data_IF_432988220627
#
_entry.id   IF_432988220627
#
_cell.length_a   1.000
_cell.length_b   1.000
_cell.length_c   1.000
_cell.angle_alpha   90.00
_cell.angle_beta   90.00
_cell.angle_gamma   90.00
#
_symmetry.space_group_name_H-M   'P 1'
#
loop_
_entity.id
_entity.type
_entity.pdbx_description
1 polymer ?
#
# COMPACT_ATOMS: atom_id res chain seq x y z
N UNK A 1 7.77 -0.58 -22.03
CA UNK A 1 8.44 -0.76 -20.58
C UNK A 1 8.17 0.15 -20.19
N UNK A 2 6.92 -0.51 -19.03
CA UNK A 2 6.24 0.17 -18.00
C UNK A 2 6.25 -0.55 -16.46
N UNK A 3 6.56 0.80 -15.83
CA UNK A 3 6.86 0.94 -14.63
C UNK A 3 5.62 0.20 -13.61
N UNK A 4 6.55 -0.33 -12.53
CA UNK A 4 5.81 -1.32 -11.29
C UNK A 4 4.28 -1.23 -11.64
N UNK A 5 3.67 -1.88 -12.15
CA UNK A 5 2.14 -2.25 -11.89
C UNK A 5 1.91 -2.17 -10.29
N UNK A 6 1.09 -1.16 -10.22
CA UNK A 6 0.56 -0.62 -8.75
C UNK A 6 -0.46 -2.30 -8.17
N UNK A 7 -0.01 -2.59 -7.19
CA UNK A 7 -0.41 -3.76 -6.49
C UNK A 7 -1.72 -3.73 -6.16
N UNK A 8 -2.65 -4.33 -6.54
CA UNK A 8 -3.97 -3.77 -5.86
C UNK A 8 -4.53 -4.88 -4.82
N UNK A 9 -3.80 -4.40 -3.37
CA UNK A 9 -3.52 -4.78 -2.12
C UNK A 9 -4.30 -4.04 -1.15
N UNK A 10 -5.20 -4.70 -0.47
CA UNK A 10 -5.86 -3.49 1.18
C UNK A 10 -4.89 -2.63 1.60
N UNK A 11 -4.90 -1.38 1.40
CA UNK A 11 -4.02 -0.61 2.47
C UNK A 11 -3.27 0.18 1.30
N UNK A 12 -2.72 -0.62 -0.15
CA UNK A 12 -2.06 0.19 -0.57
C UNK A 12 -2.71 1.71 -1.18
N UNK A 13 -1.62 2.31 -1.45
CA UNK A 13 -2.01 3.70 -1.77
C UNK A 13 -0.91 4.29 -2.89
N UNK A 14 -1.77 4.67 -3.70
CA UNK A 14 -0.80 5.50 -5.16
C UNK A 14 -1.37 7.34 -5.12
N UNK A 15 -0.30 8.05 -6.10
CA UNK A 15 -1.09 9.35 -6.41
C UNK A 15 -1.12 8.93 -7.82
N UNK A 16 -2.35 9.44 -8.47
CA UNK A 16 -3.14 9.54 -9.91
C UNK A 16 -2.07 10.41 -10.69
N UNK A 17 -1.54 10.10 -11.72
CA UNK A 17 -0.83 10.43 -12.44
C UNK A 17 -1.13 11.02 -14.04
N UNK A 18 -2.16 10.01 -14.17
CA UNK A 18 -3.01 10.39 -15.39
C UNK A 18 -4.36 8.95 -15.20
N UNK A 19 -5.63 10.13 -15.79
CA UNK A 19 -6.63 8.50 -15.55
C UNK A 19 -6.68 7.97 -17.05
N UNK A 20 -5.46 7.89 -17.70
CA UNK A 20 -5.62 6.72 -19.24
C UNK A 20 -5.95 7.77 -20.20
N UNK A 21 -6.04 6.38 -20.93
CA UNK A 21 -6.49 6.56 -22.36
C UNK A 21 -7.89 6.01 -22.70
N UNK A 22 -8.72 5.72 -21.85
CA UNK A 22 -9.85 5.32 -21.77
C UNK A 22 -10.82 6.51 -21.55
N UNK A 23 -11.45 6.80 -22.49
CA UNK A 23 -12.26 8.16 -22.28
C UNK A 23 -13.32 8.32 -21.22
N UNK A 24 -13.92 7.00 -21.42
CA UNK A 24 -15.37 6.49 -20.81
C UNK A 24 -15.40 6.62 -19.12
N UNK A 25 -13.98 5.78 -18.91
CA UNK A 25 -13.72 5.82 -17.75
C UNK A 25 -12.98 6.77 -17.11
N UNK A 26 -12.21 7.96 -18.01
CA UNK A 26 -11.67 8.67 -17.37
C UNK A 26 -12.75 9.94 -17.50
N UNK A 27 -13.83 9.99 -18.08
CA UNK A 27 -14.52 11.13 -17.80
C UNK A 27 -16.01 10.42 -16.47
N UNK A 28 -16.28 9.19 -16.31
CA UNK A 28 -16.92 8.95 -15.67
C UNK A 28 -16.33 9.33 -14.16
N UNK A 29 -14.72 8.94 -13.69
CA UNK A 29 -13.64 9.32 -12.92
C UNK A 29 -13.60 10.64 -12.52
N UNK A 30 -13.79 11.20 -13.67
CA UNK A 30 -13.63 12.93 -13.32
C UNK A 30 -14.92 13.68 -12.89
N UNK A 31 -16.12 13.17 -13.14
CA UNK A 31 -17.49 13.46 -12.96
C UNK A 31 -17.54 13.52 -11.06
N UNK A 32 -16.71 12.27 -10.41
CA UNK A 32 -16.83 11.50 -9.75
C UNK A 32 -15.84 12.45 -8.73
N UNK A 33 -14.91 13.20 -9.17
CA UNK A 33 -14.00 14.20 -8.67
C UNK A 33 -12.27 13.76 -8.51
N UNK A 34 -12.51 12.41 -9.07
CA UNK A 34 -10.97 11.72 -9.37
C UNK A 34 -10.43 12.13 -10.35
N UNK A 35 -9.13 13.09 -10.24
CA UNK A 35 -8.60 13.70 -10.73
C UNK A 35 -6.89 13.63 -10.46
N UNK A 36 -6.33 13.84 -11.59
CA UNK A 36 -4.49 13.57 -11.52
C UNK A 36 -4.09 14.42 -10.23
N UNK A 37 -3.38 14.02 -9.30
CA UNK A 37 -2.68 14.71 -8.15
C UNK A 37 -3.63 13.84 -7.25
N UNK A 38 -5.49 13.24 -7.13
CA UNK A 38 -5.53 13.02 -6.19
C UNK A 38 -4.74 11.35 -5.38
N UNK A 39 -5.01 11.40 -4.25
CA UNK A 39 -4.73 9.90 -3.36
C UNK A 39 -5.30 9.19 -3.52
N UNK A 40 -5.12 7.97 -3.99
CA UNK A 40 -6.09 6.54 -4.15
C UNK A 40 -5.34 5.91 -3.22
N UNK A 41 -6.45 5.54 -2.23
CA UNK A 41 -6.27 4.26 -1.44
C UNK A 41 -7.27 3.12 -1.33
N UNK A 42 -6.60 2.10 -1.59
CA UNK A 42 -7.92 0.66 -1.66
C UNK A 42 -7.88 0.39 -0.28
N UNK A 43 -8.84 0.03 -0.07
CA UNK A 43 -9.90 -0.04 1.34
C UNK A 43 -10.13 -1.85 1.31
N UNK A 44 -10.58 -2.34 0.35
CA UNK A 44 -10.72 -3.53 0.59
C UNK A 44 -10.59 -4.10 -1.01
N UNK A 45 -10.28 -5.63 -1.02
CA UNK A 45 -10.86 -5.85 -2.13
C UNK A 45 -11.92 -6.55 -2.48
N UNK A 46 -13.17 -6.83 -3.29
CA UNK A 46 -14.18 -7.57 -3.45
C UNK A 46 -13.75 -9.53 -3.08
N UNK A 47 -14.24 -10.01 -2.31
CA UNK A 47 -14.18 -11.54 -2.62
C UNK A 47 -13.48 -12.18 -3.78
N UNK A 48 -14.28 -11.95 -5.17
CA UNK A 48 -14.02 -12.35 -6.22
C UNK A 48 -12.81 -11.50 -6.83
N UNK A 49 -12.61 -10.38 -5.97
CA UNK A 49 -11.18 -9.30 -7.00
C UNK A 49 -11.54 -9.16 -8.36
N UNK A 50 -12.68 -8.98 -8.75
CA UNK A 50 -12.89 -8.10 -9.91
C UNK A 50 -12.89 -6.62 -9.21
N UNK A 51 -13.51 -6.72 -8.02
CA UNK A 51 -13.89 -4.55 -8.08
C UNK A 51 -13.07 -4.28 -6.34
N UNK A 52 -12.53 -2.98 -6.16
CA UNK A 52 -11.86 -2.40 -5.18
C UNK A 52 -12.43 -1.88 -4.69
N UNK A 53 -12.69 -1.53 -3.42
CA UNK A 53 -13.39 -0.02 -2.98
C UNK A 53 -11.97 0.40 -2.77
N UNK A 54 -11.96 1.68 -2.89
CA UNK A 54 -11.27 2.60 -2.89
C UNK A 54 -11.45 4.38 -2.62
N UNK A 55 -10.80 4.76 -1.59
CA UNK A 55 -10.78 5.95 -1.41
C UNK A 55 -9.83 6.71 -1.38
N UNK A 56 -11.00 8.06 -2.39
CA UNK A 56 -9.67 9.05 -2.30
C UNK A 56 -9.70 10.59 -2.08
N UNK A 57 -8.53 11.05 -1.27
CA UNK A 57 -7.83 11.80 -0.30
C UNK A 57 -8.74 11.40 0.95
N UNK A 58 -9.66 12.76 0.82
CA UNK A 58 -10.85 12.27 2.53
C UNK A 58 -12.03 12.18 2.36
N UNK A 59 -12.29 11.96 1.02
CA UNK A 59 -14.13 12.18 0.02
C UNK A 59 -14.62 10.67 0.08
N UNK A 60 -16.00 10.35 0.09
CA UNK A 60 -16.30 9.20 0.03
C UNK A 60 -15.82 7.80 -0.99
N UNK A 61 -15.68 6.38 -0.25
CA UNK A 61 -15.49 5.47 -1.09
C UNK A 61 -16.14 5.02 -2.40
N UNK A 62 -15.13 5.16 -3.07
CA UNK A 62 -16.27 4.22 -4.17
C UNK A 62 -15.85 2.46 -5.17
N UNK A 63 -16.61 2.16 -5.47
CA UNK A 63 -16.03 0.72 -6.43
C UNK A 63 -15.44 0.95 -7.48
N UNK A 64 -14.03 0.79 -7.87
CA UNK A 64 -13.12 0.69 -8.78
C UNK A 64 -13.19 -1.04 -9.36
N UNK A 65 -13.14 -0.95 -10.84
CA UNK A 65 -12.85 -2.77 -11.36
C UNK A 65 -11.51 -2.15 -11.05
N UNK A 66 -11.03 -3.62 -10.97
CA UNK A 66 -9.37 -3.76 -11.43
C UNK A 66 -8.77 -3.54 -12.52
N UNK A 67 -9.69 -3.64 -13.53
CA UNK A 67 -9.41 -3.52 -14.93
C UNK A 67 -9.15 -1.89 -15.33
N UNK A 68 -10.14 -1.23 -14.60
CA UNK A 68 -9.95 0.17 -14.55
C UNK A 68 -8.68 0.50 -14.05
N UNK A 69 -8.31 0.60 -12.86
CA UNK A 69 -6.89 0.96 -12.39
C UNK A 69 -5.96 0.58 -12.52
N UNK A 70 -5.68 -0.78 -13.93
CA UNK A 70 -4.74 -0.94 -14.90
C UNK A 70 -4.61 -0.22 -15.54
N UNK A 71 -5.65 0.52 -15.88
CA UNK A 71 -5.34 1.67 -16.95
C UNK A 71 -5.04 2.81 -16.50
N UNK A 72 -5.07 3.10 -15.30
CA UNK A 72 -4.47 4.64 -14.56
C UNK A 72 -3.32 4.37 -14.43
N UNK A 73 -2.64 5.67 -15.13
CA UNK A 73 -0.86 5.94 -14.61
C UNK A 73 -1.10 6.40 -13.15
N UNK A 74 -0.38 5.51 -12.10
CA UNK A 74 -0.68 5.38 -10.70
C UNK A 74 0.96 5.16 -9.90
N UNK A 75 1.33 6.31 -9.51
CA UNK A 75 2.28 6.23 -8.26
C UNK A 75 2.07 5.85 -7.25
N UNK A 76 2.66 4.18 -7.07
CA UNK A 76 2.94 4.08 -5.65
C UNK A 76 3.54 4.48 -4.29
N UNK A 77 2.82 5.27 -3.66
CA UNK A 77 3.48 5.88 -2.40
C UNK A 77 3.84 5.33 -1.08
N UNK A 78 2.74 4.45 -0.83
CA UNK A 78 2.79 3.27 0.17
C UNK A 78 1.57 2.05 0.17
N UNK A 79 2.98 0.68 0.10
CA UNK A 79 2.04 -0.56 0.23
C UNK A 79 2.77 -1.31 1.61
N UNK A 80 1.35 -2.28 1.26
CA UNK A 80 1.69 -3.57 2.38
C UNK A 80 2.54 -4.13 2.73
N UNK A 81 3.43 -4.79 3.55
CA UNK A 81 4.38 -5.26 3.84
C UNK A 81 4.95 -6.82 2.91
N UNK A 82 3.68 -7.08 2.58
CA UNK A 82 3.60 -8.15 1.80
C UNK A 82 3.91 -8.30 0.19
N UNK A 83 3.39 -6.87 -0.35
CA UNK A 83 3.69 -6.25 -1.29
C UNK A 83 4.74 -7.21 -2.55
N UNK A 84 4.81 -7.74 -3.47
CA UNK A 84 6.14 -8.00 -4.03
C UNK A 84 7.13 -7.40 -4.75
N UNK A 85 6.37 -5.96 -4.47
CA UNK A 85 7.85 -4.75 -5.37
C UNK A 85 8.60 -4.49 -3.76
N UNK A 86 8.40 -5.09 -2.48
CA UNK A 86 9.29 -5.06 -1.35
C UNK A 86 10.43 -5.43 -1.46
N UNK A 87 11.65 -5.63 -1.24
CA UNK A 87 12.61 -5.98 -1.28
C UNK A 87 13.27 -6.60 -0.27
N UNK A 88 13.52 -7.57 0.39
CA UNK A 88 14.67 -7.73 1.34
C UNK A 88 16.00 -7.08 1.42
N UNK A 89 16.27 -6.18 2.84
CA UNK A 89 17.75 -5.79 2.42
C UNK A 89 17.39 -4.60 2.86
N UNK A 90 16.61 -3.96 2.45
CA UNK A 90 15.77 -2.28 2.22
C UNK A 90 15.19 -1.94 3.33
N UNK A 91 15.40 -0.63 4.34
CA UNK A 91 14.71 -0.31 4.99
C UNK A 91 13.53 0.42 4.44
N UNK A 92 12.35 0.25 5.11
CA UNK A 92 10.90 1.03 5.14
C UNK A 92 10.40 1.75 6.04
N UNK A 93 9.69 2.70 5.61
CA UNK A 93 9.46 3.49 6.92
C UNK A 93 8.27 3.23 7.48
N UNK A 94 7.11 2.38 8.24
CA UNK A 94 5.75 2.43 8.29
C UNK A 94 4.80 3.12 8.43
N UNK A 95 3.79 3.32 7.11
CA UNK A 95 2.88 4.34 7.21
C UNK A 95 2.09 4.26 8.15
N UNK A 96 1.73 3.15 8.19
CA UNK A 96 0.58 2.94 8.80
C UNK A 96 -0.05 1.57 9.00
N UNK A 97 -1.01 0.91 10.55
CA UNK A 97 -1.27 -0.12 10.59
C UNK A 97 -2.77 -0.26 10.69
N UNK A 98 -3.17 -1.33 9.85
CA UNK A 98 -4.84 -1.67 9.26
C UNK A 98 -5.11 -2.70 10.18
N UNK A 99 -5.98 -2.60 11.31
CA UNK A 99 -6.59 -3.73 12.00
C UNK A 99 -7.44 -2.89 13.04
N UNK A 100 -7.99 -3.52 14.12
CA UNK A 100 -8.48 -3.94 15.32
C UNK A 100 -7.82 -3.73 16.32
N UNK A 101 -8.12 -2.91 17.29
CA UNK A 101 -7.49 -2.75 18.57
C UNK A 101 -6.64 -3.66 19.40
N UNK A 102 -6.96 -4.86 19.27
CA UNK A 102 -5.80 -5.59 19.86
C UNK A 102 -4.54 -6.17 19.07
N UNK A 103 -4.64 -6.31 17.71
CA UNK A 103 -3.79 -5.85 16.92
C UNK A 103 -2.78 -4.72 16.45
N UNK A 104 -3.09 -3.85 17.07
CA UNK A 104 -2.45 -2.36 16.97
C UNK A 104 -1.80 -2.27 18.24
N UNK A 105 -2.22 -2.74 19.21
CA UNK A 105 -1.57 -2.57 20.76
C UNK A 105 -0.60 -3.77 20.82
N UNK A 106 -0.32 -4.82 20.33
CA UNK A 106 0.20 -6.29 19.80
C UNK A 106 1.44 -5.22 19.33
N UNK A 107 1.34 -5.20 18.06
CA UNK A 107 2.12 -4.00 17.54
C UNK A 107 2.83 -3.07 17.86
N UNK A 108 2.37 -2.05 18.48
CA UNK A 108 3.24 -1.38 19.66
C UNK A 108 3.85 -2.08 20.75
N UNK A 109 3.32 -3.21 21.40
CA UNK A 109 4.69 -4.16 22.55
C UNK A 109 5.63 -4.51 21.85
N UNK A 110 5.54 -4.31 20.18
CA UNK A 110 6.45 -5.18 19.35
C UNK A 110 7.30 -4.36 18.91
N UNK A 111 7.14 -3.09 18.87
CA UNK A 111 7.70 -1.86 18.59
C UNK A 111 7.54 -1.48 17.52
N UNK A 112 6.65 -1.92 16.33
CA UNK A 112 5.29 -1.52 15.20
C UNK A 112 4.71 0.18 15.43
N UNK A 113 5.11 0.97 15.27
CA UNK A 113 3.81 2.08 14.94
C UNK A 113 4.56 2.47 13.82
N UNK A 114 3.06 3.70 13.47
CA UNK A 114 3.64 4.75 12.33
C UNK A 114 4.83 5.19 12.06
N UNK A 115 5.23 5.68 11.33
CA UNK A 115 7.18 6.20 11.38
C UNK A 115 8.00 5.13 11.98
N UNK A 116 7.53 3.57 12.79
CA UNK A 116 8.88 3.69 12.46
C UNK A 116 9.60 2.64 11.39
N UNK A 117 11.17 2.74 11.54
CA UNK A 117 12.01 2.41 10.51
C UNK A 117 11.88 0.67 10.68
N UNK A 118 11.68 -0.29 9.80
CA UNK A 118 12.13 -1.88 9.70
C UNK A 118 13.00 -1.92 8.52
N UNK A 119 13.71 -3.06 8.47
CA UNK A 119 14.55 -4.11 7.73
C UNK A 119 13.50 -4.96 7.10
N UNK A 120 13.21 -5.78 6.06
CA UNK A 120 12.92 -6.73 5.54
C UNK A 120 14.00 -7.69 5.76
N UNK A 121 14.07 -8.65 6.07
CA UNK A 121 15.61 -9.58 6.30
C UNK A 121 15.29 -10.51 5.01
N UNK A 122 14.10 -11.50 5.30
CA UNK A 122 13.07 -12.59 4.39
C UNK A 122 11.63 -12.28 4.33
N UNK A 123 11.50 -12.26 2.94
CA UNK A 123 9.92 -12.33 2.78
C UNK A 123 9.77 -14.45 2.30
N UNK A 124 9.21 -15.01 3.15
CA UNK A 124 8.20 -16.04 2.24
C UNK A 124 6.53 -15.66 1.90
N UNK A 125 6.08 -16.69 1.46
CA UNK A 125 4.92 -16.64 0.85
C UNK A 125 3.99 -16.84 1.98
N UNK A 126 4.61 -17.37 3.34
CA UNK A 126 3.49 -17.19 4.82
C UNK A 126 3.96 -16.19 5.84
N UNK A 127 5.60 -16.02 6.24
CA UNK A 127 5.99 -15.86 6.74
C UNK A 127 6.88 -14.15 6.34
N UNK A 128 6.95 -13.50 7.21
CA UNK A 128 7.72 -12.06 7.32
C UNK A 128 8.96 -12.10 8.20
N UNK A 129 10.50 -11.78 7.73
CA UNK A 129 11.11 -11.54 9.34
C UNK A 129 12.02 -10.01 8.72
N UNK A 130 11.39 -9.20 10.00
CA UNK A 130 11.97 -7.69 9.61
C UNK A 130 13.16 -8.08 11.16
N UNK A 131 14.00 -6.55 10.58
CA UNK A 131 14.44 -6.42 11.88
C UNK A 131 13.86 -4.89 12.40
N UNK A 132 14.34 -4.54 13.60
CA UNK A 132 13.66 -2.98 13.50
C UNK A 132 14.84 -1.91 14.74
N UNK A 133 15.19 -0.69 13.98
CA UNK A 133 16.53 -0.36 15.05
C UNK A 133 15.86 -0.25 16.80
N UNK A 134 17.36 -0.57 17.57
CA UNK A 134 17.01 -0.80 18.61
C UNK A 134 15.99 -1.89 19.10
N UNK A 135 16.03 -3.34 18.39
CA UNK A 135 15.74 -4.68 18.87
C UNK A 135 16.57 -5.55 18.97
N UNK A 136 16.95 -6.02 19.49
CA UNK A 136 17.95 -7.55 19.50
C UNK A 136 17.56 -8.26 18.72
N UNK A 137 16.05 -9.04 18.50
CA UNK A 137 15.83 -9.86 18.30
C UNK A 137 14.78 -9.66 17.06
N UNK A 138 14.86 -9.80 15.66
CA UNK A 138 14.05 -10.03 14.37
C UNK A 138 12.37 -10.27 15.27
N UNK A 139 11.34 -9.97 14.59
CA UNK A 139 10.37 -10.05 14.59
C UNK A 139 9.67 -10.82 13.56
N UNK A 140 9.12 -12.15 13.63
CA UNK A 140 8.74 -12.96 12.84
C UNK A 140 7.31 -12.24 12.70
N UNK A 141 6.26 -11.89 11.64
CA UNK A 141 4.76 -11.82 10.93
C UNK A 141 4.45 -12.81 9.97
N UNK A 142 2.95 -13.35 10.46
CA UNK A 142 2.78 -14.07 9.65
C UNK A 142 2.20 -12.84 8.18
N UNK A 143 1.44 -13.76 7.36
CA UNK A 143 1.15 -12.74 5.64
C UNK A 143 -0.12 -12.38 6.13
N UNK A 144 -1.10 -12.50 6.79
CA UNK A 144 -2.00 -11.69 7.30
C UNK A 144 -2.21 -10.55 8.19
N UNK A 145 -0.73 -10.51 9.15
CA UNK A 145 -0.27 -9.62 9.66
C UNK A 145 0.32 -8.48 9.05
N UNK A 146 1.43 -9.25 8.20
CA UNK A 146 1.95 -8.37 7.15
C UNK A 146 1.22 -7.70 6.47
N UNK A 147 0.32 -8.10 5.99
CA UNK A 147 -0.37 -7.63 5.25
C UNK A 147 -1.31 -6.14 5.73
N UNK A 148 -1.22 -6.14 7.00
CA UNK A 148 -1.70 -5.29 7.81
C UNK A 148 -0.68 -4.20 7.80
N UNK A 149 0.16 -3.89 7.34
CA UNK A 149 1.21 -2.89 7.88
C UNK A 149 1.56 -2.32 6.62
N UNK A 150 1.38 -1.06 6.54
CA UNK A 150 1.82 -0.23 5.15
C UNK A 150 2.71 0.38 5.26
N UNK A 151 3.83 0.35 4.99
CA UNK A 151 5.18 1.08 4.52
C UNK A 151 5.26 2.30 3.32
N UNK A 152 5.75 3.02 3.72
CA UNK A 152 6.29 4.33 2.53
C UNK A 152 6.78 3.56 1.92
N UNK A 153 6.45 3.74 0.39
CA UNK A 153 7.96 3.73 -0.30
C UNK A 153 8.65 4.90 -0.85
N UNK A 154 9.87 4.79 -0.10
CA UNK A 154 11.01 6.20 -0.43
C UNK A 154 11.08 6.68 -1.83
N UNK A 155 9.87 7.86 -2.27
CA UNK A 155 10.01 8.49 -3.23
C UNK A 155 11.61 9.39 -3.04
N UNK A 156 12.34 8.07 -4.08
CA UNK A 156 13.99 8.74 -4.51
C UNK A 156 13.90 10.20 -4.76
N UNK A 157 13.98 11.13 -3.72
CA UNK A 157 14.71 12.42 -3.84
C UNK A 157 16.12 11.54 -2.78
N UNK A 158 16.96 11.17 -4.09
CA UNK A 158 18.42 12.06 -3.85
C UNK A 158 18.39 12.88 -3.59
N UNK A 159 18.55 13.73 -2.64
CA UNK A 159 18.70 15.14 -2.63
C UNK A 159 20.35 15.00 -2.83
N UNK A 160 20.58 15.63 -4.04
CA UNK A 160 21.79 16.09 -4.47
C UNK A 160 22.19 17.23 -4.41
#
# INVERSE_FOLDING_TARGET
MTDADFPPLPGSECILRSLGTDRRTAHRLAQMGVLPGCRLRIVRASPFGETLEVAVDQSEQFALRRSDLARLDCQPVALPLTAPSLQPGHDYRIHGLLGGRRFLERCAAQGLAAGTRVRIERASPHRLRLTIPGRTQPLELGRGEAERIVVELGTGETAA
#
